data_IF_715201152391
#
_entry.id   IF_715201152391
#
_cell.length_a   1.000
_cell.length_b   1.000
_cell.length_c   1.000
_cell.angle_alpha   90.00
_cell.angle_beta   90.00
_cell.angle_gamma   90.00
#
_symmetry.space_group_name_H-M   'P 1'
#
loop_
_entity.id
_entity.type
_entity.pdbx_description
1 polymer ?
#
# COMPACT_ATOMS: atom_id res chain seq x y z
N UNK A 1 0.15 -20.33 5.06
CA UNK A 1 -0.61 -20.84 5.28
C UNK A 1 -0.68 -20.71 6.52
N UNK A 2 -2.71 -20.11 6.95
CA UNK A 2 -2.62 -19.31 8.31
C UNK A 2 -2.67 -20.28 9.30
N UNK A 3 -2.40 -19.86 10.90
CA UNK A 3 -2.96 -20.96 12.01
C UNK A 3 -4.45 -20.86 12.18
N UNK A 4 -4.56 -22.25 12.98
CA UNK A 4 -5.68 -21.90 13.53
C UNK A 4 -6.17 -21.63 14.80
N UNK A 5 -5.26 -21.25 15.84
CA UNK A 5 -5.29 -20.74 16.37
C UNK A 5 -3.78 -19.99 16.97
N UNK A 6 -3.95 -18.05 17.45
CA UNK A 6 -5.47 -17.70 17.25
C UNK A 6 -5.61 -17.59 15.63
N UNK A 7 -6.99 -17.40 15.94
CA UNK A 7 -7.15 -17.41 14.73
C UNK A 7 -7.18 -15.68 14.12
N UNK A 8 -6.86 -15.16 12.76
CA UNK A 8 -6.38 -13.98 12.19
C UNK A 8 -7.27 -14.26 10.66
N UNK A 9 -8.36 -13.96 10.67
CA UNK A 9 -8.85 -13.69 9.43
C UNK A 9 -8.36 -12.73 8.02
N UNK A 10 -7.36 -11.77 9.10
CA UNK A 10 -6.73 -10.93 7.89
C UNK A 10 -5.46 -10.95 7.49
N UNK A 11 -5.31 -12.15 8.01
CA UNK A 11 -3.43 -12.74 8.29
C UNK A 11 -3.44 -12.96 6.61
N UNK A 12 -4.26 -12.73 5.53
CA UNK A 12 -3.71 -13.34 4.62
C UNK A 12 -3.16 -11.38 3.61
N UNK A 13 -3.28 -10.21 4.64
CA UNK A 13 -3.08 -8.75 4.06
C UNK A 13 -1.27 -9.01 4.66
N UNK A 14 -0.18 -9.52 4.25
CA UNK A 14 0.78 -9.59 4.73
C UNK A 14 1.69 -7.81 5.21
N UNK A 15 1.39 -6.99 4.29
CA UNK A 15 1.70 -5.93 3.62
C UNK A 15 1.68 -4.93 5.17
N UNK A 16 0.64 -4.97 6.00
CA UNK A 16 0.43 -4.06 6.97
C UNK A 16 1.16 -4.12 8.20
N UNK A 17 1.82 -5.48 8.27
CA UNK A 17 2.61 -5.86 9.19
C UNK A 17 3.92 -5.72 9.47
N UNK A 18 4.59 -5.97 7.50
CA UNK A 18 5.83 -6.23 7.93
C UNK A 18 6.15 -5.62 6.18
N UNK A 19 7.46 -4.54 5.85
CA UNK A 19 7.99 -4.43 4.71
C UNK A 19 9.52 -5.25 4.60
N UNK A 20 9.78 -4.68 3.74
CA UNK A 20 11.51 -5.31 3.82
C UNK A 20 11.82 -4.13 2.73
N UNK A 21 13.38 -3.80 2.95
CA UNK A 21 13.91 -3.38 2.22
C UNK A 21 15.33 -3.15 1.50
N UNK A 22 15.47 -2.76 0.68
CA UNK A 22 16.79 -3.61 -0.40
C UNK A 22 17.98 -3.46 0.32
N UNK A 23 18.44 -2.71 1.60
CA UNK A 23 19.36 -2.69 2.24
C UNK A 23 19.41 -4.01 3.33
N UNK A 24 18.55 -4.87 3.28
CA UNK A 24 18.13 -6.13 3.82
C UNK A 24 17.28 -5.99 5.57
N UNK A 25 16.84 -4.62 5.31
CA UNK A 25 16.10 -4.04 6.61
C UNK A 25 14.83 -4.33 6.69
N UNK A 26 14.47 -4.95 7.75
CA UNK A 26 12.74 -5.42 7.80
C UNK A 26 12.42 -4.12 8.82
N UNK A 27 11.07 -3.76 8.64
CA UNK A 27 10.37 -3.10 9.51
C UNK A 27 9.26 -4.03 9.97
N UNK A 28 8.54 -4.18 11.22
CA UNK A 28 7.42 -4.55 11.93
C UNK A 28 6.99 -3.60 12.32
N UNK A 29 5.76 -3.44 11.86
CA UNK A 29 4.67 -2.11 12.21
C UNK A 29 3.39 -2.09 13.11
N UNK A 30 3.45 -1.10 13.78
CA UNK A 30 2.42 -1.34 14.95
C UNK A 30 0.77 -1.07 14.15
N UNK A 31 -0.23 -2.37 14.87
CA UNK A 31 -1.35 -2.62 14.27
C UNK A 31 -2.11 -2.24 14.91
N UNK A 32 -3.22 -0.84 14.06
CA UNK A 32 -4.95 -0.64 15.41
C UNK A 32 -5.52 -1.52 15.73
N UNK A 33 -5.57 -2.27 14.91
CA UNK A 33 -6.71 -3.49 15.58
C UNK A 33 -5.91 -4.67 16.52
N UNK A 34 -6.31 -4.64 17.51
CA UNK A 34 -5.80 -5.53 18.47
C UNK A 34 -5.36 -7.41 17.85
N UNK A 35 -6.56 -7.44 17.42
CA UNK A 35 -7.13 -9.16 16.58
C UNK A 35 -5.65 -9.25 16.22
N UNK A 36 -5.13 -8.10 14.89
CA UNK A 36 -4.39 -8.12 13.86
C UNK A 36 -2.82 -8.19 14.27
N UNK A 37 -2.66 -8.02 15.65
CA UNK A 37 -1.76 -8.22 15.82
C UNK A 37 -0.50 -9.35 16.42
N UNK A 38 -1.10 -10.31 16.41
CA UNK A 38 -0.64 -11.61 16.19
C UNK A 38 -0.48 -11.91 14.81
N UNK A 39 -0.18 -11.29 13.63
CA UNK A 39 -0.08 -11.37 12.32
C UNK A 39 1.39 -11.25 12.13
N UNK A 40 2.09 -10.78 13.09
CA UNK A 40 3.48 -10.40 13.36
C UNK A 40 4.25 -11.42 13.20
N UNK A 41 4.23 -12.39 12.68
CA UNK A 41 4.76 -13.88 12.22
C UNK A 41 6.40 -13.87 12.01
N UNK A 42 7.36 -13.80 13.38
CA UNK A 42 8.56 -13.82 12.96
C UNK A 42 9.01 -15.40 12.30
N UNK A 43 8.59 -16.09 12.44
CA UNK A 43 9.16 -17.45 11.83
C UNK A 43 9.08 -17.22 10.33
N UNK A 44 8.19 -16.21 9.50
CA UNK A 44 8.37 -16.11 7.97
C UNK A 44 9.62 -15.39 7.36
N UNK A 45 10.21 -14.80 8.66
CA UNK A 45 11.72 -13.82 8.22
C UNK A 45 12.78 -15.16 8.22
N UNK A 46 12.59 -16.26 8.48
CA UNK A 46 13.59 -17.57 8.70
C UNK A 46 13.08 -18.04 7.90
N UNK A 47 11.60 -18.27 7.21
CA UNK A 47 12.08 -18.61 5.57
C UNK A 47 12.31 -18.22 4.67
N UNK A 48 12.36 -16.75 4.57
CA UNK A 48 13.04 -16.22 3.64
C UNK A 48 14.48 -16.35 4.04
N UNK A 49 15.10 -15.96 4.88
CA UNK A 49 16.87 -16.56 4.94
C UNK A 49 16.91 -17.84 4.30
N UNK A 50 16.00 -18.42 4.68
CA UNK A 50 16.32 -19.94 4.12
C UNK A 50 15.99 -20.06 2.50
N UNK A 51 15.40 -19.43 2.00
CA UNK A 51 15.42 -19.00 0.61
C UNK A 51 16.55 -17.89 0.10
N UNK A 52 17.12 -17.35 1.12
CA UNK A 52 18.58 -17.04 0.23
C UNK A 52 18.26 -15.17 0.04
N UNK A 53 17.45 -14.81 1.00
CA UNK A 53 17.22 -13.66 1.73
C UNK A 53 17.70 -12.88 2.77
N UNK A 54 18.61 -11.93 2.56
CA UNK A 54 19.64 -11.14 3.36
C UNK A 54 18.61 -10.87 4.30
N UNK A 55 18.66 -10.69 5.64
CA UNK A 55 18.11 -9.53 6.72
C UNK A 55 19.36 -9.19 7.57
N UNK A 56 19.85 -8.17 7.25
CA UNK A 56 20.61 -7.36 8.01
C UNK A 56 20.35 -6.85 9.71
N UNK A 57 18.80 -6.50 9.48
CA UNK A 57 18.33 -5.67 10.63
C UNK A 57 16.74 -5.95 10.59
N UNK A 58 16.21 -5.95 11.95
CA UNK A 58 14.90 -5.89 12.52
C UNK A 58 14.72 -4.60 12.95
N UNK A 59 13.83 -3.69 12.67
CA UNK A 59 13.58 -2.47 13.41
C UNK A 59 11.73 -2.64 14.07
N UNK A 60 12.25 -2.94 15.03
CA UNK A 60 10.10 -2.92 15.47
C UNK A 60 9.55 -1.91 16.14
N UNK A 61 8.59 -1.48 15.33
CA UNK A 61 7.81 -0.03 15.59
C UNK A 61 6.74 -0.77 16.66
N UNK A 62 6.25 -2.42 16.66
CA UNK A 62 5.11 -2.50 17.85
C UNK A 62 5.09 -1.76 19.05
N UNK A 63 6.22 -1.01 19.35
CA UNK A 63 6.36 -0.88 21.11
C UNK A 63 5.39 0.50 20.65
N UNK A 64 5.08 1.02 19.60
CA UNK A 64 4.10 2.44 19.72
C UNK A 64 2.39 2.29 19.79
N UNK A 65 2.39 0.99 19.53
CA UNK A 65 1.33 0.56 19.88
C UNK A 65 0.65 0.62 21.61
N UNK A 66 1.53 0.80 22.10
CA UNK A 66 1.49 1.17 23.82
C UNK A 66 1.23 2.89 23.88
N UNK A 67 1.36 3.65 23.15
CA UNK A 67 0.85 5.24 22.99
C UNK A 67 0.29 5.42 21.95
N UNK A 68 -1.11 4.55 21.33
CA UNK A 68 -2.18 4.60 20.75
C UNK A 68 -1.68 5.42 19.52
N UNK A 69 -0.35 4.71 19.08
CA UNK A 69 0.40 5.38 17.77
C UNK A 69 0.34 3.92 16.63
N UNK A 70 -0.30 4.20 15.40
CA UNK A 70 -0.15 3.33 14.29
C UNK A 70 0.27 3.81 12.93
N UNK A 71 0.90 2.59 12.56
CA UNK A 71 1.47 2.92 10.89
C UNK A 71 1.34 1.30 10.45
N UNK A 72 0.69 1.08 9.39
CA UNK A 72 0.20 -0.03 8.79
C UNK A 72 0.96 -0.60 7.73
N UNK A 73 2.60 -0.74 7.73
CA UNK A 73 3.21 -0.90 6.73
C UNK A 73 3.10 0.15 5.56
N UNK A 74 3.06 -0.95 4.17
CA UNK A 74 2.58 -0.62 2.81
C UNK A 74 1.18 -0.49 2.98
N UNK A 75 0.30 -0.89 3.64
CA UNK A 75 -1.03 -0.59 3.82
C UNK A 75 -1.41 1.16 3.53
N UNK A 76 -0.87 1.48 4.65
CA UNK A 76 -0.69 3.15 4.91
C UNK A 76 0.32 4.13 4.53
N UNK A 77 1.10 3.57 3.65
CA UNK A 77 2.07 4.26 2.97
C UNK A 77 2.90 3.95 1.49
N UNK A 78 2.91 4.49 0.68
CA UNK A 78 2.83 3.96 -0.45
C UNK A 78 4.32 4.66 -1.16
N UNK A 79 5.31 3.69 -1.71
CA UNK A 79 6.80 4.30 -1.55
C UNK A 79 7.20 4.69 -3.19
N UNK A 80 7.44 5.47 -3.56
CA UNK A 80 8.21 6.04 -4.05
C UNK A 80 10.06 5.60 -4.41
N UNK A 81 10.39 4.35 -4.35
CA UNK A 81 11.64 4.02 -3.95
C UNK A 81 12.65 4.41 -4.60
N UNK A 82 12.43 4.81 -5.92
CA UNK A 82 13.77 5.69 -7.20
C UNK A 82 13.56 6.69 -6.70
N UNK A 83 12.45 7.59 -6.08
CA UNK A 83 12.69 9.24 -5.73
C UNK A 83 12.70 9.07 -4.39
N UNK A 84 12.68 8.10 -3.57
CA UNK A 84 12.83 8.56 -2.29
C UNK A 84 11.61 9.18 -1.63
N UNK A 85 10.47 9.06 -2.19
CA UNK A 85 9.50 9.60 -1.41
C UNK A 85 8.24 8.56 -0.78
N UNK A 86 8.09 8.94 0.14
CA UNK A 86 6.68 7.80 0.93
C UNK A 86 5.47 8.87 0.36
N UNK A 87 4.31 8.28 0.25
CA UNK A 87 2.72 9.04 0.43
C UNK A 87 2.04 8.55 1.44
N UNK A 88 1.38 9.04 2.47
CA UNK A 88 0.70 8.73 3.49
C UNK A 88 -0.46 9.95 3.54
N UNK A 89 -1.90 8.72 3.55
CA UNK A 89 -2.82 9.72 3.81
C UNK A 89 -3.13 9.38 5.74
N UNK A 90 -3.38 10.02 6.27
CA UNK A 90 -3.87 10.30 7.88
C UNK A 90 -4.96 9.73 8.15
N UNK A 91 -4.84 8.79 9.08
CA UNK A 91 -6.03 7.70 9.40
C UNK A 91 -5.74 7.35 10.95
N UNK A 92 -6.68 6.78 11.27
CA UNK A 92 -6.38 5.62 12.86
C UNK A 92 -5.46 4.73 12.34
N UNK A 93 -4.77 4.25 10.76
CA UNK A 93 -3.81 2.92 10.82
C UNK A 93 -2.63 3.91 10.51
N UNK A 94 -2.73 4.97 10.72
CA UNK A 94 -1.00 6.25 9.79
C UNK A 94 -1.47 7.62 11.35
N UNK A 95 -0.49 7.37 12.19
CA UNK A 95 -0.41 8.67 12.57
C UNK A 95 0.95 9.54 11.92
N UNK A 96 0.12 10.59 11.54
CA UNK A 96 1.75 11.83 10.95
C UNK A 96 2.72 11.50 11.83
N UNK A 97 3.01 11.70 13.28
CA UNK A 97 4.58 11.93 13.63
C UNK A 97 5.16 11.21 13.34
N UNK A 98 5.11 9.35 13.38
CA UNK A 98 5.31 8.26 13.40
C UNK A 98 5.97 8.39 11.92
N UNK A 99 4.69 8.34 10.87
CA UNK A 99 5.15 8.20 9.29
C UNK A 99 6.43 9.27 9.03
N UNK A 100 6.49 10.01 9.59
CA UNK A 100 7.60 11.30 9.35
C UNK A 100 8.45 10.94 10.46
N UNK A 101 8.82 10.21 11.33
CA UNK A 101 9.89 9.94 12.26
C UNK A 101 10.30 8.46 11.22
N UNK A 102 9.55 7.43 10.72
CA UNK A 102 9.60 6.81 10.08
C UNK A 102 10.66 7.16 8.52
N UNK A 103 10.01 8.07 7.66
CA UNK A 103 10.41 8.74 6.29
C UNK A 103 12.04 8.99 6.78
N UNK A 104 11.80 10.01 8.10
CA UNK A 104 13.40 10.38 8.39
C UNK A 104 14.30 9.23 8.65
N UNK A 105 13.70 8.27 9.18
CA UNK A 105 14.89 7.06 9.62
C UNK A 105 15.55 6.57 8.15
N UNK A 106 14.25 5.95 7.09
CA UNK A 106 14.17 5.23 6.13
C UNK A 106 15.00 6.05 5.05
N UNK A 107 15.10 7.31 4.78
CA UNK A 107 15.69 8.87 3.67
C UNK A 107 14.66 8.72 2.72
N UNK A 108 13.28 8.24 3.27
CA UNK A 108 12.23 9.12 2.57
C UNK A 108 11.57 10.40 2.60
N UNK A 109 11.27 11.01 1.84
CA UNK A 109 10.60 12.54 1.69
C UNK A 109 9.01 12.61 1.92
N UNK A 110 8.26 12.95 2.84
CA UNK A 110 7.01 12.36 3.60
C UNK A 110 6.04 13.15 2.96
N UNK A 111 5.00 12.63 2.13
CA UNK A 111 4.04 13.98 1.29
C UNK A 111 2.85 13.12 2.05
N UNK A 112 2.59 13.87 3.15
CA UNK A 112 1.44 13.96 3.86
C UNK A 112 0.01 14.51 3.70
N UNK A 113 -1.49 13.98 3.35
CA UNK A 113 -2.15 14.50 2.93
C UNK A 113 -3.16 13.84 3.76
N UNK A 114 -4.49 14.29 3.49
CA UNK A 114 -5.67 13.41 4.29
C UNK A 114 -6.73 13.31 3.08
N UNK A 115 -7.20 11.88 3.18
CA UNK A 115 -8.43 11.58 2.15
C UNK A 115 -9.90 10.72 2.66
N UNK A 116 -10.99 10.87 1.89
CA UNK A 116 -11.83 10.19 2.07
C UNK A 116 -12.73 9.79 1.27
N UNK A 117 -13.36 8.79 1.09
CA UNK A 117 -14.51 8.07 0.76
C UNK A 117 -15.72 8.78 1.12
N UNK A 118 -16.82 8.16 0.16
CA UNK A 118 -18.54 8.06 0.45
C UNK A 118 -19.13 6.66 1.00
N UNK A 119 -19.00 6.43 1.71
CA UNK A 119 -19.69 5.23 2.34
C UNK A 119 -21.10 5.21 3.15
N UNK A 120 -21.80 4.64 3.09
CA UNK A 120 -23.08 4.55 3.85
C UNK A 120 -24.14 5.94 3.84
N UNK A 121 -23.75 6.45 2.85
CA UNK A 121 -23.74 8.06 2.58
C UNK A 121 -23.18 9.19 3.63
N UNK A 122 -22.41 9.04 4.11
CA UNK A 122 -21.70 10.31 5.07
C UNK A 122 -19.96 9.74 4.16
N UNK A 123 -19.27 10.74 4.65
CA UNK A 123 -17.82 11.27 4.14
C UNK A 123 -16.97 10.45 5.59
N UNK A 124 -16.64 9.22 5.15
CA UNK A 124 -15.01 9.24 5.68
C UNK A 124 -14.00 8.95 5.44
N UNK A 125 -13.10 8.89 6.09
CA UNK A 125 -11.60 9.24 6.02
C UNK A 125 -11.19 7.75 5.30
N UNK A 126 -10.39 7.40 4.18
CA UNK A 126 -9.85 6.28 3.98
C UNK A 126 -8.91 5.98 4.99
N UNK A 127 -8.73 4.70 5.32
CA UNK A 127 -8.10 4.01 6.41
C UNK A 127 -7.00 3.69 6.11
N UNK A 128 -6.47 3.16 4.43
CA UNK A 128 -5.49 3.01 4.32
C UNK A 128 -4.69 3.66 2.78
N UNK A 129 -3.31 4.41 2.96
CA UNK A 129 -3.13 4.57 1.59
C UNK A 129 -3.26 4.36 -0.07
N UNK A 130 -2.73 2.95 0.39
CA UNK A 130 -3.45 1.57 -0.77
C UNK A 130 -4.79 1.63 -1.71
N UNK A 131 -5.72 1.78 -0.48
CA UNK A 131 -6.97 2.16 -0.99
C UNK A 131 -6.94 2.98 -2.46
N UNK A 132 -6.61 3.85 -2.79
CA UNK A 132 -6.47 5.05 -3.34
C UNK A 132 -5.59 5.14 -4.53
N UNK A 133 -4.55 4.60 -4.07
CA UNK A 133 -3.44 4.85 -4.71
C UNK A 133 -2.44 4.03 -4.94
N UNK A 134 -1.40 3.93 -6.34
CA UNK A 134 -0.94 3.03 -6.84
C UNK A 134 0.58 3.37 -7.02
N UNK A 135 1.60 3.89 -6.89
CA UNK A 135 2.90 3.89 -7.49
C UNK A 135 3.67 2.89 -8.38
N UNK A 136 3.74 3.43 -9.48
CA UNK A 136 4.76 2.04 -10.74
C UNK A 136 5.90 3.40 -11.12
N UNK A 137 6.67 2.60 -11.73
CA UNK A 137 7.92 3.48 -12.08
C UNK A 137 7.85 4.42 -12.84
N UNK A 138 7.02 4.40 -13.86
CA UNK A 138 6.54 5.39 -15.27
C UNK A 138 5.49 6.13 -14.81
N UNK A 139 4.39 5.57 -13.81
CA UNK A 139 2.76 6.33 -13.64
C UNK A 139 2.42 5.88 -12.35
N UNK A 140 1.43 6.66 -11.96
CA UNK A 140 0.35 7.18 -10.49
C UNK A 140 -0.68 6.59 -11.10
N UNK A 141 -1.45 5.66 -10.53
CA UNK A 141 -2.92 5.61 -10.38
C UNK A 141 -3.12 6.28 -9.44
N UNK A 142 -3.87 7.09 -9.15
CA UNK A 142 -5.09 7.70 -7.97
C UNK A 142 -6.62 8.60 -8.07
N UNK A 143 -6.56 8.31 -6.78
CA UNK A 143 -8.32 9.01 -7.00
C UNK A 143 -8.26 10.01 -6.26
N UNK A 144 -7.47 11.25 -7.13
CA UNK A 144 -7.75 12.77 -6.93
C UNK A 144 -9.26 13.26 -5.89
N UNK A 145 -10.16 13.02 -6.54
CA UNK A 145 -11.44 13.39 -5.76
C UNK A 145 -11.38 13.04 -4.57
N UNK A 146 -11.19 12.12 -4.17
CA UNK A 146 -10.92 11.78 -2.37
C UNK A 146 -9.50 12.72 -1.41
N UNK A 147 -9.15 13.55 -1.82
CA UNK A 147 -8.74 14.33 -1.24
C UNK A 147 -9.11 15.68 -1.21
N UNK A 148 -10.17 16.30 -0.01
CA UNK A 148 -11.34 17.24 -0.12
C UNK A 148 -10.79 18.56 0.10
N UNK A 149 -9.07 18.78 0.56
CA UNK A 149 -8.10 19.83 0.79
C UNK A 149 -7.74 20.12 -0.33
N UNK A 150 -7.94 21.15 -1.23
CA UNK A 150 -7.19 21.86 -2.55
C UNK A 150 -5.86 22.13 -2.63
N UNK A 151 -4.84 22.46 -1.28
CA UNK A 151 -3.79 22.66 -1.23
C UNK A 151 -3.22 21.15 -1.35
N UNK A 152 -3.90 20.32 -0.50
CA UNK A 152 -2.94 18.90 -0.44
C UNK A 152 -2.88 18.51 -1.51
N UNK A 153 -4.15 18.33 -2.54
CA UNK A 153 -4.60 18.03 -3.65
C UNK A 153 -3.21 18.38 -4.68
N UNK A 154 -3.23 19.19 -4.67
CA UNK A 154 -2.11 20.10 -6.22
C UNK A 154 -0.61 19.85 -5.41
N UNK A 155 -0.55 19.67 -4.26
CA UNK A 155 0.89 19.32 -3.67
C UNK A 155 0.93 17.92 -3.64
N UNK A 156 0.17 17.29 -3.95
CA UNK A 156 -0.04 15.63 -3.72
C UNK A 156 0.62 15.83 -5.65
N UNK A 157 -0.11 16.26 -6.41
CA UNK A 157 -0.57 16.33 -7.84
C UNK A 157 1.51 16.98 -7.98
N UNK A 158 1.80 17.89 -7.96
CA UNK A 158 2.92 18.67 -8.16
C UNK A 158 4.21 17.57 -7.65
N UNK A 159 4.04 17.02 -6.26
CA UNK A 159 5.38 16.18 -6.61
C UNK A 159 5.38 15.01 -7.34
N UNK A 160 4.13 14.36 -7.61
CA UNK A 160 3.96 13.00 -8.69
C UNK A 160 4.34 13.55 -9.83
N UNK A 161 3.84 14.88 -10.36
CA UNK A 161 4.66 15.27 -11.56
C UNK A 161 6.30 15.59 -11.42
N UNK A 162 6.12 16.02 -10.18
CA UNK A 162 8.43 16.29 -10.21
C UNK A 162 8.82 15.38 -10.28
N UNK A 163 8.83 13.74 -10.27
CA UNK A 163 9.19 12.77 -10.42
C UNK A 163 9.26 12.36 -11.91
N UNK A 164 8.36 13.04 -13.06
CA UNK A 164 7.78 12.73 -14.24
C UNK A 164 7.34 11.61 -14.89
N UNK A 165 6.54 11.23 -13.46
CA UNK A 165 5.64 10.10 -13.37
C UNK A 165 3.94 10.54 -13.93
N UNK A 166 3.37 9.53 -15.14
CA UNK A 166 2.23 9.90 -15.52
C UNK A 166 1.18 9.62 -14.57
N UNK A 167 0.38 10.60 -14.19
CA UNK A 167 -0.92 10.62 -13.31
C UNK A 167 -1.80 9.67 -13.97
N UNK A 168 -2.72 8.78 -13.75
CA UNK A 168 -3.67 7.84 -14.73
C UNK A 168 -4.51 7.90 -12.85
N UNK A 169 -5.79 9.00 -13.24
CA UNK A 169 -6.35 9.63 -12.12
C UNK A 169 -7.72 8.35 -12.68
N UNK A 170 -8.22 7.97 -11.17
CA UNK A 170 -9.41 7.56 -11.44
C UNK A 170 -10.59 7.53 -10.33
N UNK A 171 -11.66 7.50 -10.77
CA UNK A 171 -12.93 8.01 -9.99
C UNK A 171 -12.98 7.58 -8.74
N UNK A 172 -13.86 7.49 -7.71
CA UNK A 172 -14.20 7.38 -6.58
C UNK A 172 -15.05 5.76 -6.75
N UNK A 173 -15.76 6.07 -7.85
CA UNK A 173 -16.84 4.70 -8.38
C UNK A 173 -15.63 3.56 -8.18
N UNK A 174 -14.43 3.86 -9.04
CA UNK A 174 -13.59 3.29 -9.70
C UNK A 174 -12.58 2.09 -7.90
N UNK A 175 -12.67 3.50 -7.42
CA UNK A 175 -11.83 2.90 -5.94
C UNK A 175 -12.87 2.37 -5.21
N UNK A 176 -14.11 2.12 -5.35
CA UNK A 176 -15.11 1.13 -4.85
C UNK A 176 -14.63 -0.24 -5.50
N UNK A 177 -14.28 -0.40 -6.09
CA UNK A 177 -13.90 -1.48 -7.22
C UNK A 177 -12.11 -1.94 -7.06
N UNK A 178 -11.70 -1.59 -5.93
CA UNK A 178 -10.20 -1.74 -5.64
C UNK A 178 -9.43 -1.33 -6.60
N UNK A 179 -9.68 -0.22 -7.65
CA UNK A 179 -8.78 0.46 -8.81
C UNK A 179 -7.75 0.98 -8.11
N UNK A 180 -7.34 1.76 -6.82
CA UNK A 180 -6.37 2.42 -6.27
C UNK A 180 -5.16 0.97 -5.51
N UNK A 181 -5.79 -0.25 -5.67
CA UNK A 181 -5.20 -1.04 -4.92
C UNK A 181 -4.37 -2.36 -5.41
N UNK A 182 -3.74 -1.57 -6.39
CA UNK A 182 -2.61 -2.46 -7.10
C UNK A 182 -1.17 -2.36 -6.88
N UNK A 183 -0.04 -3.20 -7.48
CA UNK A 183 1.14 -3.20 -7.34
C UNK A 183 1.65 -3.77 -8.83
N UNK A 184 2.88 -2.83 -8.96
CA UNK A 184 3.79 -3.42 -9.88
C UNK A 184 4.78 -3.95 -9.63
N UNK A 185 5.00 -5.28 -9.89
CA UNK A 185 5.93 -6.12 -9.81
C UNK A 185 6.83 -6.31 -11.16
N UNK A 186 8.09 -7.03 -11.09
CA UNK A 186 8.83 -7.66 -12.35
C UNK A 186 9.27 -8.48 -12.18
N UNK A 187 9.77 -9.72 -13.34
CA UNK A 187 10.32 -10.98 -13.49
C UNK A 187 11.41 -10.55 -13.59
N UNK A 188 12.12 -11.79 -13.18
CA UNK A 188 13.99 -11.85 -13.32
C UNK A 188 14.16 -11.55 -14.49
N UNK A 189 13.49 -11.50 -15.80
CA UNK A 189 14.02 -10.77 -16.85
C UNK A 189 13.86 -9.82 -17.34
N UNK A 190 13.72 -8.84 -16.16
CA UNK A 190 13.08 -7.15 -16.46
C UNK A 190 11.74 -7.07 -17.03
N UNK A 191 11.17 -7.75 -16.95
CA UNK A 191 9.75 -7.37 -17.55
C UNK A 191 8.57 -7.17 -16.51
N UNK A 192 7.63 -5.49 -16.58
CA UNK A 192 6.95 -5.51 -15.74
C UNK A 192 5.13 -5.65 -15.78
N UNK A 193 4.66 -6.07 -14.56
CA UNK A 193 3.56 -6.60 -14.78
C UNK A 193 2.55 -5.50 -13.84
N UNK A 194 1.44 -4.94 -13.74
CA UNK A 194 0.71 -4.29 -13.14
C UNK A 194 -0.09 -5.25 -11.86
N UNK A 195 -0.08 -5.78 -11.01
CA UNK A 195 -1.19 -6.43 -10.71
C UNK A 195 -1.95 -6.49 -9.61
N UNK A 196 -3.65 -6.49 -10.04
CA UNK A 196 -4.87 -6.14 -9.66
C UNK A 196 -5.77 -6.88 -9.51
N UNK A 197 -6.75 -6.89 -9.01
CA UNK A 197 -8.22 -7.48 -9.07
C UNK A 197 -8.92 -7.42 -10.26
N UNK A 198 -9.58 -8.48 -10.91
CA UNK A 198 -10.49 -8.61 -11.68
C UNK A 198 -11.83 -7.58 -11.94
N UNK A 199 -12.63 -7.14 -10.45
CA UNK A 199 -13.04 -5.88 -10.16
C UNK A 199 -12.45 -4.65 -11.02
N UNK A 200 -11.04 -4.18 -10.23
CA UNK A 200 -10.38 -3.38 -10.68
C UNK A 200 -10.11 -2.87 -11.64
N UNK A 201 -9.74 -4.23 -12.74
CA UNK A 201 -9.32 -4.42 -14.31
C UNK A 201 -10.98 -3.85 -14.46
N UNK A 202 -12.11 -4.37 -14.35
CA UNK A 202 -12.99 -4.22 -15.18
C UNK A 202 -13.57 -2.58 -14.56
N UNK A 203 -13.25 -2.24 -13.79
CA UNK A 203 -13.58 -0.67 -13.75
C UNK A 203 -12.76 0.50 -14.25
N UNK A 204 -11.56 0.13 -14.94
CA UNK A 204 -10.50 0.62 -15.36
C UNK A 204 -11.52 1.10 -17.16
N UNK A 205 -11.32 2.71 -17.33
CA UNK A 205 -12.05 2.84 -18.74
C UNK A 205 -9.99 2.21 -19.85
N UNK A 206 -11.52 2.27 -20.83
CA UNK A 206 -10.19 1.49 -22.18
C UNK A 206 -9.15 2.53 -21.83
N UNK A 207 -9.08 3.76 -22.27
CA UNK A 207 -8.40 5.06 -22.29
C UNK A 207 -7.47 5.09 -20.81
N UNK A 208 -7.60 4.61 -19.51
CA UNK A 208 -6.72 4.20 -18.32
C UNK A 208 -6.27 2.82 -18.68
N UNK A 209 -6.54 1.35 -19.01
CA UNK A 209 -5.90 0.21 -19.92
C UNK A 209 -4.64 0.81 -20.59
N UNK A 210 -5.00 1.45 -21.82
CA UNK A 210 -4.28 1.61 -22.55
C UNK A 210 -2.68 2.72 -22.15
N UNK A 211 -3.15 3.17 -21.39
CA UNK A 211 -2.39 4.69 -20.37
C UNK A 211 -0.99 3.48 -19.50
N UNK A 212 -1.65 2.53 -19.12
CA UNK A 212 -1.21 1.66 -18.00
C UNK A 212 -0.43 0.67 -19.21
N UNK A 213 -0.87 0.12 -20.31
CA UNK A 213 -0.26 -0.97 -21.10
C UNK A 213 1.03 -0.20 -21.68
N UNK A 214 1.01 1.08 -21.91
CA UNK A 214 2.45 1.91 -22.37
C UNK A 214 3.54 1.38 -21.82
N UNK A 215 3.33 0.78 -20.25
CA UNK A 215 4.58 1.03 -19.66
C UNK A 215 4.68 -0.52 -19.10
N UNK A 216 3.68 -1.80 -18.69
CA UNK A 216 3.80 -2.76 -17.92
C UNK A 216 2.34 -3.77 -18.54
N UNK A 217 2.43 -4.77 -18.63
CA UNK A 217 1.56 -5.95 -18.89
C UNK A 217 0.56 -6.07 -17.65
N UNK A 218 -0.34 -5.88 -17.66
CA UNK A 218 -1.98 -5.88 -16.78
C UNK A 218 -2.05 -7.46 -16.61
N UNK A 219 -2.38 -7.83 -15.08
CA UNK A 219 -2.31 -9.12 -14.94
C UNK A 219 -3.22 -9.00 -13.53
N UNK A 220 -4.43 -9.75 -13.95
CA UNK A 220 -5.88 -9.65 -12.81
C UNK A 220 -5.95 -10.73 -12.51
N UNK A 221 -6.77 -11.09 -11.46
CA UNK A 221 -7.02 -12.28 -10.74
C UNK A 221 -8.75 -12.08 -10.19
N UNK A 222 -9.47 -13.04 -10.18
CA UNK A 222 -10.95 -13.06 -9.38
C UNK A 222 -10.45 -13.25 -8.19
N UNK A 223 -10.46 -12.11 -7.18
CA UNK A 223 -10.34 -11.85 -5.86
C UNK A 223 -11.61 -11.67 -5.46
N UNK A 224 -13.04 -11.66 -5.43
CA UNK A 224 -14.57 -11.13 -5.16
C UNK A 224 -14.51 -11.78 -3.82
N UNK A 225 -13.98 -12.68 -3.25
CA UNK A 225 -14.68 -13.62 -1.76
C UNK A 225 -13.31 -12.99 -0.94
N UNK A 226 -12.48 -12.76 -1.36
CA UNK A 226 -11.33 -11.83 -0.46
C UNK A 226 -11.70 -10.26 -0.35
N UNK A 227 -11.84 -9.39 -1.49
CA UNK A 227 -12.54 -8.40 -0.96
C UNK A 227 -14.29 -8.24 -0.67
N UNK A 228 -14.86 -8.86 -0.71
CA UNK A 228 -16.00 -8.83 -0.27
C UNK A 228 -16.03 -9.18 1.22
N UNK A 229 -15.24 -10.27 2.02
CA UNK A 229 -15.10 -10.57 2.97
C UNK A 229 -14.13 -9.92 3.86
N UNK A 230 -12.87 -9.61 3.45
CA UNK A 230 -11.84 -9.30 3.89
C UNK A 230 -11.60 -7.41 3.63
N UNK A 231 -12.21 -7.19 2.94
CA UNK A 231 -12.31 -5.25 2.48
C UNK A 231 -10.75 -5.40 2.14
N UNK A 232 -9.82 -6.21 1.64
CA UNK A 232 -8.68 -5.60 1.21
C UNK A 232 -8.58 -6.44 -0.40
N UNK A 233 -7.65 -6.23 -1.40
CA UNK A 233 -7.64 -6.36 -2.56
C UNK A 233 -6.09 -7.32 -3.26
N UNK A 234 -5.48 -7.26 -3.91
CA UNK A 234 -3.90 -7.54 -4.73
C UNK A 234 -2.88 -7.37 -3.82
N UNK A 235 -3.14 -5.72 -4.21
CA UNK A 235 -1.86 -5.00 -3.36
C UNK A 235 -1.80 -5.47 -2.01
N UNK A 236 -2.81 -5.51 -0.67
CA UNK A 236 -2.83 -5.71 0.38
C UNK A 236 -2.07 -7.22 0.40
N UNK A 237 -2.66 -8.06 -0.67
CA UNK A 237 -2.02 -9.71 -0.54
C UNK A 237 -0.47 -10.07 -0.68
N UNK A 238 0.06 -8.55 -0.81
CA UNK A 238 1.71 -8.79 -1.19
C UNK A 238 2.58 -8.08 -0.65
N UNK A 239 3.16 -8.40 0.12
CA UNK A 239 4.71 -8.06 0.30
C UNK A 239 6.13 -8.19 -0.24
N UNK A 240 6.49 -6.93 -0.71
CA UNK A 240 8.07 -6.86 -1.68
C UNK A 240 8.98 -7.50 -0.62
N UNK A 241 9.72 -8.18 -1.47
CA UNK A 241 10.71 -8.83 -1.13
C UNK A 241 11.99 -8.39 -1.65
N UNK A 242 12.93 -7.71 -1.18
CA UNK A 242 14.21 -7.18 -2.29
C UNK A 242 15.31 -7.81 -1.68
#
# INVERSE_FOLDING_TARGET
KDTLEPHSPDSIFPNNWVSFHNDGKVVLYPMFAPNRRVERRTDILEILKDNGFEISEIDDLSHFENQEKFLEGTGSMIFDHDHKIAYGSVSLRLDEELFRQFCSKFGFRPVVFHSYQNAGGERLPIYHTNVMMCVADKFVVICLECIDDELECEKVQEVIKSTGKEIIEISEDQLQQFAGNMLQVQNNNGDKFLVMSESAYKSLTAEQISAIEKYCVIIHSDLNTIETNGGGSARCMLAEVF
#
